data_IF_237447667487
#
_entry.id   IF_237447667487
#
_cell.length_a   1.000
_cell.length_b   1.000
_cell.length_c   1.000
_cell.angle_alpha   90.00
_cell.angle_beta   90.00
_cell.angle_gamma   90.00
#
_symmetry.space_group_name_H-M   'P 1'
#
loop_
_entity.id
_entity.type
_entity.pdbx_description
1 polymer ?
#
# COMPACT_ATOMS: atom_id res chain seq x y z
N UNK A 1 1.98 9.69 -19.63
CA UNK A 1 0.64 10.44 -19.28
C UNK A 1 -0.73 9.38 -19.45
N UNK A 2 -0.79 8.69 -19.71
CA UNK A 2 -1.64 7.26 -19.39
C UNK A 2 -1.53 6.73 -18.41
N UNK A 3 -0.53 7.22 -17.54
CA UNK A 3 -0.24 5.59 -16.17
C UNK A 3 -0.95 6.71 -15.25
N UNK A 4 -1.10 8.17 -15.18
CA UNK A 4 -1.81 8.15 -14.01
C UNK A 4 -2.97 7.96 -13.46
N UNK A 5 -3.91 7.27 -14.67
CA UNK A 5 -5.12 7.33 -14.18
C UNK A 5 -5.40 5.54 -13.62
N UNK A 6 -4.64 5.06 -13.69
CA UNK A 6 -4.53 3.67 -12.73
C UNK A 6 -3.79 4.28 -11.55
N UNK A 7 -3.35 5.14 -11.03
CA UNK A 7 -3.13 5.59 -9.71
C UNK A 7 -3.92 6.49 -9.50
N UNK A 8 -4.91 6.85 -10.30
CA UNK A 8 -6.08 7.62 -9.43
C UNK A 8 -6.83 6.85 -9.20
N UNK A 9 -7.32 6.18 -9.85
CA UNK A 9 -8.58 4.50 -9.65
C UNK A 9 -8.17 3.75 -8.46
N UNK A 10 -6.76 3.83 -8.18
CA UNK A 10 -6.31 2.34 -7.29
C UNK A 10 -6.95 3.70 -5.68
N UNK A 11 -5.94 4.74 -6.50
CA UNK A 11 -6.59 6.01 -4.51
C UNK A 11 -8.50 6.08 -4.74
N UNK A 12 -8.76 5.92 -5.69
CA UNK A 12 -10.31 6.10 -5.40
C UNK A 12 -10.90 4.81 -5.00
N UNK A 13 -9.93 3.73 -5.29
CA UNK A 13 -10.89 1.90 -4.93
C UNK A 13 -10.15 1.59 -3.53
N UNK A 14 -9.04 2.44 -3.07
CA UNK A 14 -8.33 2.17 -1.66
C UNK A 14 -9.41 3.11 -0.39
N UNK A 15 -9.71 4.38 -0.97
CA UNK A 15 -10.55 5.48 -0.05
C UNK A 15 -11.21 5.20 0.72
N UNK A 16 -12.20 3.89 0.50
CA UNK A 16 -13.22 3.65 1.90
C UNK A 16 -12.59 2.41 2.56
N UNK A 17 -11.83 1.87 2.17
CA UNK A 17 -10.58 1.56 3.01
C UNK A 17 -10.08 2.23 4.09
N UNK A 18 -9.43 3.23 4.00
CA UNK A 18 -8.69 4.35 4.48
C UNK A 18 -9.54 4.76 5.43
N UNK A 19 -11.29 5.61 5.13
CA UNK A 19 -12.04 5.63 5.51
C UNK A 19 -12.51 5.00 7.00
N UNK A 20 -12.81 3.56 6.39
CA UNK A 20 -12.96 2.68 7.69
C UNK A 20 -12.09 2.14 8.59
N UNK A 21 -10.87 1.82 8.25
CA UNK A 21 -9.65 2.37 9.27
C UNK A 21 -9.76 3.30 10.19
N UNK A 22 -10.04 4.95 9.35
CA UNK A 22 -9.92 5.91 10.59
C UNK A 22 -11.11 5.78 11.51
N UNK A 23 -12.32 5.59 10.84
CA UNK A 23 -13.53 5.31 11.97
C UNK A 23 -13.57 4.00 12.58
N UNK A 24 -13.20 3.12 12.34
CA UNK A 24 -12.95 1.63 13.07
C UNK A 24 -12.27 1.45 14.24
N UNK A 25 -10.60 2.04 14.17
CA UNK A 25 -10.06 1.74 15.17
C UNK A 25 -9.09 2.41 16.17
N UNK A 26 -9.95 3.89 15.77
CA UNK A 26 -9.24 4.78 17.03
C UNK A 26 -10.55 4.93 18.44
N UNK A 27 -11.87 4.73 18.06
CA UNK A 27 -12.33 4.63 19.39
C UNK A 27 -12.65 3.31 20.54
N UNK A 28 -11.81 2.24 20.05
CA UNK A 28 -11.53 1.27 20.72
C UNK A 28 -10.29 1.13 21.86
N UNK A 29 -10.64 0.72 22.75
CA UNK A 29 -9.48 0.83 24.02
C UNK A 29 -8.44 0.32 24.11
N UNK A 30 -8.53 -0.52 23.17
CA UNK A 30 -7.33 -1.67 22.99
C UNK A 30 -6.15 -0.97 21.64
N UNK A 31 -6.57 -0.16 20.63
CA UNK A 31 -5.39 0.49 20.20
C UNK A 31 -5.35 1.52 20.02
N UNK A 32 -5.36 2.27 21.50
CA UNK A 32 -5.09 3.68 21.86
C UNK A 32 -2.96 3.94 21.12
N UNK A 33 -2.11 3.12 20.96
CA UNK A 33 -1.07 2.42 21.10
C UNK A 33 -0.66 2.94 19.86
N UNK A 34 -1.73 2.78 18.71
CA UNK A 34 -1.70 2.61 16.59
C UNK A 34 -1.05 3.91 16.58
N UNK A 35 -1.60 5.24 17.21
CA UNK A 35 -1.49 6.32 16.92
C UNK A 35 0.13 6.68 16.60
N UNK A 36 1.00 6.52 17.71
CA UNK A 36 2.16 6.63 17.25
C UNK A 36 3.18 5.58 16.33
N UNK A 37 2.75 4.83 15.48
CA UNK A 37 3.00 4.34 14.61
C UNK A 37 3.44 4.87 13.61
N UNK A 38 1.99 5.89 12.62
CA UNK A 38 2.21 7.10 11.62
C UNK A 38 3.63 7.74 12.16
N UNK A 39 3.59 8.61 12.81
CA UNK A 39 4.78 9.77 13.46
C UNK A 39 5.97 8.95 13.21
N UNK A 40 6.29 7.80 13.91
CA UNK A 40 7.15 7.00 14.10
C UNK A 40 8.23 6.60 12.80
N UNK A 41 7.11 6.01 12.16
CA UNK A 41 7.29 5.59 10.85
C UNK A 41 7.68 6.37 10.10
N UNK A 42 7.13 7.87 10.00
CA UNK A 42 7.06 8.92 9.19
C UNK A 42 8.64 9.60 9.52
N UNK A 43 8.71 9.73 10.72
CA UNK A 43 10.24 10.04 11.00
C UNK A 43 11.48 9.34 10.99
N UNK A 44 11.68 7.79 11.24
CA UNK A 44 12.27 6.75 10.38
C UNK A 44 12.43 7.28 8.95
N UNK A 45 11.04 7.47 8.60
CA UNK A 45 11.20 7.68 6.87
C UNK A 45 12.42 8.89 6.37
N UNK A 46 11.83 9.36 7.08
CA UNK A 46 12.83 10.79 6.99
C UNK A 46 14.11 10.71 7.22
N UNK A 47 14.53 10.77 8.42
CA UNK A 47 15.67 10.18 9.18
C UNK A 47 16.84 9.26 8.00
N UNK A 48 16.36 7.97 7.69
CA UNK A 48 16.96 7.06 6.60
C UNK A 48 16.81 7.82 5.06
N UNK A 49 15.93 9.15 4.67
CA UNK A 49 15.79 9.56 3.44
C UNK A 49 17.41 8.83 2.67
N UNK A 50 18.47 9.86 3.09
CA UNK A 50 19.82 9.32 2.03
C UNK A 50 20.21 8.00 1.99
N UNK A 51 20.06 7.33 2.78
CA UNK A 51 20.16 5.85 2.68
C UNK A 51 19.21 5.12 1.87
N UNK A 52 17.78 5.50 1.65
CA UNK A 52 16.61 5.00 0.86
C UNK A 52 16.65 5.66 -0.69
N UNK A 53 17.78 6.64 -0.72
CA UNK A 53 18.20 7.23 -1.73
C UNK A 53 19.20 6.50 -2.79
N UNK A 54 19.66 6.50 -2.04
CA UNK A 54 21.00 5.70 -2.34
C UNK A 54 20.64 4.08 -3.21
N UNK A 55 19.52 3.19 -2.07
CA UNK A 55 19.32 1.96 -2.68
C UNK A 55 18.66 2.05 -3.49
N UNK A 56 17.67 2.87 -3.79
CA UNK A 56 17.21 3.29 -5.22
C UNK A 56 17.44 3.01 -6.41
N UNK A 57 18.57 4.39 -6.19
CA UNK A 57 19.34 4.34 -7.43
C UNK A 57 20.83 3.16 -7.74
N UNK A 58 21.02 1.89 -6.78
CA UNK A 58 21.26 0.85 -6.83
C UNK A 58 20.27 -0.01 -8.02
N UNK A 59 19.49 -0.29 -7.53
CA UNK A 59 18.18 -0.84 -7.66
C UNK A 59 17.68 -0.63 -9.42
N UNK A 60 18.37 -1.50 -10.17
CA UNK A 60 18.02 -1.32 -11.50
C UNK A 60 17.10 -2.35 -11.61
N UNK A 61 15.96 -2.07 -12.32
CA UNK A 61 14.49 -2.94 -12.62
C UNK A 61 15.10 -3.31 -13.27
N UNK A 62 14.78 -5.08 -13.38
CA UNK A 62 15.03 -5.91 -14.40
C UNK A 62 13.88 -7.04 -14.70
N UNK A 63 12.96 -7.11 -13.91
CA UNK A 63 11.49 -7.69 -13.97
C UNK A 63 10.19 -7.29 -13.89
N UNK A 64 10.14 -6.54 -15.10
CA UNK A 64 8.97 -5.79 -15.47
C UNK A 64 7.93 -7.41 -15.67
N UNK A 65 8.00 -8.67 -16.13
CA UNK A 65 7.39 -9.40 -16.24
C UNK A 65 6.60 -10.62 -14.87
N UNK A 66 7.18 -10.21 -13.85
CA UNK A 66 6.65 -10.23 -12.59
C UNK A 66 5.69 -9.36 -12.06
N UNK A 67 5.57 -8.14 -12.43
CA UNK A 67 4.30 -6.68 -11.72
C UNK A 67 3.25 -6.94 -11.86
N UNK A 68 2.78 -7.48 -13.71
CA UNK A 68 1.30 -7.83 -14.02
C UNK A 68 0.58 -9.39 -12.74
N UNK A 69 1.36 -10.57 -12.34
CA UNK A 69 0.71 -11.36 -12.09
C UNK A 69 0.80 -10.66 -10.49
N UNK A 70 1.66 -10.42 -9.68
CA UNK A 70 1.64 -10.13 -8.25
C UNK A 70 0.62 -8.57 -8.39
N UNK A 71 0.37 -7.83 -9.64
CA UNK A 71 -0.86 -7.15 -9.28
C UNK A 71 -2.10 -7.64 -8.97
N UNK A 72 -2.36 -8.68 -10.10
CA UNK A 72 -3.24 -9.84 -10.15
C UNK A 72 -3.79 -10.33 -8.86
N UNK A 73 -2.67 -10.98 -8.11
CA UNK A 73 -2.68 -11.39 -7.02
C UNK A 73 -3.21 -10.58 -5.59
N UNK A 74 -2.51 -9.16 -5.98
CA UNK A 74 -3.33 -8.20 -5.03
C UNK A 74 -4.34 -7.89 -5.40
N UNK A 75 -4.88 -7.73 -6.02
CA UNK A 75 -6.52 -7.33 -6.22
C UNK A 75 -7.08 -8.50 -6.07
N UNK A 76 -6.89 -9.88 -6.39
CA UNK A 76 -7.58 -11.07 -5.88
C UNK A 76 -7.63 -11.16 -3.96
N UNK A 77 -6.50 -10.52 -3.44
CA UNK A 77 -6.51 -10.17 -1.98
C UNK A 77 -7.59 -9.01 -1.88
N UNK A 78 -7.99 -8.25 -2.19
CA UNK A 78 -8.41 -6.90 -2.30
C UNK A 78 -9.86 -7.50 -2.24
N UNK A 79 -10.46 -7.82 -3.70
CA UNK A 79 -11.68 -8.36 -3.68
C UNK A 79 -12.48 -9.83 -2.68
N UNK A 80 -11.57 -10.94 -2.13
CA UNK A 80 -11.54 -11.37 -1.33
C UNK A 80 -12.11 -10.87 0.22
N UNK A 81 -10.78 -10.03 0.49
CA UNK A 81 -11.06 -9.02 1.42
C UNK A 81 -11.86 -8.41 1.78
N UNK A 82 -12.86 -7.83 0.96
CA UNK A 82 -13.55 -6.99 0.84
C UNK A 82 -14.87 -7.82 0.55
N UNK A 83 -15.00 -9.30 0.03
CA UNK A 83 -16.43 -9.56 0.18
C UNK A 83 -16.74 -10.37 1.78
N UNK A 84 -15.17 -10.60 2.49
CA UNK A 84 -15.40 -11.27 3.72
C UNK A 84 -15.71 -10.12 4.93
N UNK A 85 -15.60 -9.11 4.65
CA UNK A 85 -15.73 -7.76 5.53
C UNK A 85 -14.29 -7.61 6.58
N UNK A 86 -12.93 -8.63 5.92
CA UNK A 86 -11.87 -8.76 6.90
C UNK A 86 -10.86 -7.71 6.23
N UNK A 87 -11.05 -6.10 7.17
CA UNK A 87 -10.47 -5.09 6.97
C UNK A 87 -9.10 -5.53 7.24
N UNK A 88 -7.96 -6.45 7.42
CA UNK A 88 -6.97 -6.85 7.89
C UNK A 88 -6.46 -6.94 6.22
N UNK A 89 -7.09 -7.97 5.51
CA UNK A 89 -6.74 -8.38 4.34
C UNK A 89 -6.63 -7.50 3.27
N UNK A 90 -7.73 -6.95 3.31
CA UNK A 90 -8.01 -5.47 2.22
C UNK A 90 -6.41 -4.45 2.52
N UNK A 91 -6.37 -4.35 3.60
CA UNK A 91 -5.31 -3.72 3.96
C UNK A 91 -4.15 -4.05 3.15
N UNK A 92 -3.72 -5.53 3.48
CA UNK A 92 -2.66 -5.97 3.68
C UNK A 92 -2.41 -6.15 1.84
N UNK A 93 -3.97 -6.23 1.44
CA UNK A 93 -4.06 -6.48 -0.23
C UNK A 93 -3.27 -5.03 -0.80
N UNK A 94 -2.67 -3.62 -0.15
CA UNK A 94 -2.37 -2.85 -0.90
C UNK A 94 -1.05 -2.50 -1.08
N UNK A 95 -0.51 -3.67 0.10
CA UNK A 95 0.91 -3.69 -0.34
C UNK A 95 1.44 -4.57 -1.75
N UNK A 96 0.97 -5.47 -2.36
CA UNK A 96 1.17 -6.22 -3.20
C UNK A 96 0.58 -5.79 -4.37
N UNK A 97 -0.56 -4.73 -4.54
CA UNK A 97 -0.92 -3.96 -5.05
C UNK A 97 -0.22 -2.79 -5.86
N UNK A 98 0.30 -2.32 -5.29
CA UNK A 98 1.04 -1.00 -5.05
C UNK A 98 2.95 -1.20 -5.60
N UNK A 99 3.20 -2.32 -4.96
CA UNK A 99 4.74 -2.70 -5.66
C UNK A 99 4.61 -3.55 -7.21
N UNK A 100 3.46 -4.66 -7.02
CA UNK A 100 3.04 -4.86 -8.81
C UNK A 100 2.74 -3.36 -9.76
N UNK A 101 2.12 -2.76 -9.42
CA UNK A 101 2.12 -1.37 -10.14
C UNK A 101 3.26 -0.72 -10.58
N UNK A 102 3.97 -0.72 -9.30
CA UNK A 102 5.46 0.11 -10.07
C UNK A 102 6.35 -0.62 -10.40
N UNK A 103 6.74 -2.42 -10.01
CA UNK A 103 7.02 -2.86 -11.29
C UNK A 103 6.58 -2.57 -12.54
N UNK A 104 4.97 -2.85 -12.94
CA UNK A 104 4.81 -2.83 -13.98
C UNK A 104 5.13 -1.48 -14.86
N UNK A 105 4.66 -0.49 -14.63
CA UNK A 105 5.29 0.99 -14.79
C UNK A 105 6.72 1.23 -15.17
N UNK A 106 7.66 0.65 -14.36
CA UNK A 106 9.08 0.81 -14.66
C UNK A 106 9.35 0.12 -16.11
#
# INVERSE_FOLDING_TARGET
MSYYIIWLLVAILYTPIFRSLYTSRWGTVDYTHAYFILPISLWLTWRKRHYLKELFQKTKPNNTLFGFPLFIFGISMFIFGWREDYLFISTLSLVPVLYGLFIFME
#
